data_IF_453688904394
#
_entry.id   IF_453688904394
#
_cell.length_a   1.000
_cell.length_b   1.000
_cell.length_c   1.000
_cell.angle_alpha   90.00
_cell.angle_beta   90.00
_cell.angle_gamma   90.00
#
_symmetry.space_group_name_H-M   'P 1'
#
loop_
_entity.id
_entity.type
_entity.pdbx_description
1 polymer ?
#
# COMPACT_ATOMS: atom_id res chain seq x y z
N UNK A 1 4.13 24.73 8.42
CA UNK A 1 3.00 24.60 7.90
C UNK A 1 3.02 24.24 7.05
N UNK A 2 3.43 24.18 5.71
CA UNK A 2 3.33 23.01 4.42
C UNK A 2 4.00 22.12 4.45
N UNK A 3 5.00 21.48 5.34
CA UNK A 3 5.79 20.73 5.52
C UNK A 3 5.00 19.84 7.17
N UNK A 4 4.08 20.65 7.98
CA UNK A 4 3.29 20.21 8.72
C UNK A 4 2.09 19.24 8.22
N UNK A 5 1.51 19.83 7.05
CA UNK A 5 0.14 19.65 6.63
C UNK A 5 0.48 17.90 6.48
N UNK A 6 1.62 18.57 5.01
CA UNK A 6 2.10 17.05 4.17
C UNK A 6 2.53 15.90 5.41
N UNK A 7 3.16 16.26 6.53
CA UNK A 7 3.87 15.33 7.41
C UNK A 7 2.18 14.59 7.97
N UNK A 8 1.35 15.23 8.01
CA UNK A 8 0.10 14.88 9.10
C UNK A 8 -0.81 13.96 8.19
N UNK A 9 -1.04 14.13 6.61
CA UNK A 9 -1.37 13.55 5.70
C UNK A 9 -1.02 12.12 5.40
N UNK A 10 0.35 12.40 5.77
CA UNK A 10 1.47 11.41 5.48
C UNK A 10 1.06 10.18 6.57
N UNK A 11 1.42 10.57 7.76
CA UNK A 11 0.82 9.74 9.18
C UNK A 11 -0.24 9.42 9.14
N UNK A 12 -1.19 9.91 8.80
CA UNK A 12 -2.69 9.22 8.50
C UNK A 12 -2.68 8.26 7.31
N UNK A 13 -1.73 8.40 6.42
CA UNK A 13 -1.91 7.65 4.94
C UNK A 13 -1.37 6.48 5.52
N UNK A 14 -0.08 6.26 6.43
CA UNK A 14 0.47 5.54 6.73
C UNK A 14 0.08 4.14 7.79
N UNK A 15 -1.04 5.42 8.73
CA UNK A 15 -1.87 4.59 9.60
C UNK A 15 -2.90 4.07 9.28
N UNK A 16 -3.55 4.35 8.32
CA UNK A 16 -4.84 3.72 7.61
C UNK A 16 -4.29 2.82 6.85
N UNK A 17 -3.03 2.23 6.19
CA UNK A 17 -2.25 1.57 5.87
C UNK A 17 -1.90 0.53 6.64
N UNK A 18 -1.29 0.33 7.91
CA UNK A 18 -0.80 -0.05 8.81
C UNK A 18 -1.54 -0.53 9.62
N UNK A 19 -2.86 -0.45 9.02
CA UNK A 19 -3.90 -1.16 10.42
C UNK A 19 -4.21 -2.54 9.83
N UNK A 20 -3.64 -3.28 11.08
CA UNK A 20 -4.03 -4.77 11.02
C UNK A 20 -4.72 -5.81 10.30
N UNK A 21 -3.86 -6.21 9.31
CA UNK A 21 -3.89 -7.17 8.63
C UNK A 21 -2.86 -8.30 8.59
N UNK A 22 -2.67 -8.98 9.18
CA UNK A 22 -1.50 -9.74 9.12
C UNK A 22 -1.50 -10.67 7.91
N UNK A 23 -3.07 -11.45 7.62
CA UNK A 23 -2.70 -12.16 6.51
C UNK A 23 -2.03 -11.92 5.53
N UNK A 24 -2.11 -11.15 5.11
CA UNK A 24 -1.12 -10.20 3.58
C UNK A 24 0.10 -10.32 4.23
N UNK A 25 0.56 -10.23 5.05
CA UNK A 25 2.26 -10.46 5.63
C UNK A 25 2.82 -11.70 5.56
N UNK A 26 1.66 -12.30 6.19
CA UNK A 26 1.68 -13.86 5.64
C UNK A 26 1.95 -14.61 4.93
N UNK A 27 1.61 -14.23 3.67
CA UNK A 27 1.44 -14.34 2.24
C UNK A 27 2.97 -13.72 1.67
N UNK A 28 3.20 -12.63 1.71
CA UNK A 28 4.44 -11.82 1.79
C UNK A 28 5.73 -12.49 2.51
N UNK A 29 5.64 -13.10 3.45
CA UNK A 29 6.63 -14.22 4.43
C UNK A 29 6.62 -15.50 3.23
N UNK A 30 5.68 -16.22 2.80
CA UNK A 30 5.26 -17.18 1.48
C UNK A 30 6.34 -16.75 0.34
N UNK A 31 6.44 -15.68 0.23
CA UNK A 31 6.97 -15.56 -1.06
C UNK A 31 8.70 -15.51 -1.29
N UNK A 32 8.88 -14.91 0.13
CA UNK A 32 10.04 -14.53 0.72
C UNK A 32 10.93 -16.36 1.40
N UNK A 33 10.01 -17.33 1.73
CA UNK A 33 10.05 -18.42 1.98
C UNK A 33 10.57 -19.40 0.36
N UNK A 34 9.78 -19.14 -0.13
CA UNK A 34 10.08 -19.80 -1.79
C UNK A 34 11.33 -18.96 -2.25
N UNK A 35 11.25 -17.94 -2.31
CA UNK A 35 12.47 -17.13 -3.37
C UNK A 35 14.16 -17.57 -2.47
N UNK A 36 14.06 -17.90 -0.86
CA UNK A 36 14.99 -18.54 0.05
C UNK A 36 15.25 -19.92 -0.20
N UNK A 37 14.31 -20.70 -0.74
CA UNK A 37 14.32 -21.73 -0.98
C UNK A 37 15.15 -22.33 -2.34
N UNK A 38 14.10 -21.53 -3.23
CA UNK A 38 15.02 -21.37 -4.56
C UNK A 38 16.40 -21.11 -4.67
N UNK A 39 16.65 -19.60 -4.23
CA UNK A 39 18.28 -19.60 -4.13
C UNK A 39 19.32 -20.20 -3.61
N UNK A 40 18.67 -20.54 -2.38
CA UNK A 40 19.74 -21.14 -1.50
C UNK A 40 19.89 -22.85 -1.01
N UNK A 41 18.85 -23.42 -1.42
CA UNK A 41 18.59 -24.64 -1.19
C UNK A 41 18.30 -25.25 -2.48
N UNK A 42 17.77 -25.00 -3.35
CA UNK A 42 18.10 -25.42 -5.21
C UNK A 42 19.21 -24.83 -5.88
N UNK A 43 19.20 -23.74 -5.28
CA UNK A 43 20.47 -22.74 -6.51
C UNK A 43 19.93 -22.82 -7.77
N UNK A 44 18.84 -22.89 -7.87
CA UNK A 44 17.78 -22.60 -9.18
C UNK A 44 17.33 -21.22 -8.84
N UNK A 45 16.75 -20.45 -10.59
CA UNK A 45 16.42 -19.55 -10.29
C UNK A 45 14.75 -19.56 -9.52
N UNK A 46 14.30 -18.05 -9.58
CA UNK A 46 13.32 -18.24 -8.52
C UNK A 46 12.04 -18.54 -9.56
N UNK A 47 11.80 -18.51 -11.11
CA UNK A 47 10.86 -18.74 -11.85
C UNK A 47 11.43 -19.91 -12.24
N UNK A 48 12.45 -20.91 -12.01
CA UNK A 48 12.34 -22.33 -12.06
C UNK A 48 11.76 -23.01 -11.38
N UNK A 49 11.91 -22.46 -9.69
CA UNK A 49 11.54 -23.01 -8.70
C UNK A 49 10.10 -22.95 -8.68
N UNK A 50 8.88 -21.51 -9.09
CA UNK A 50 7.91 -21.27 -8.86
C UNK A 50 7.40 -22.27 -10.45
N UNK A 51 7.62 -22.85 -10.95
CA UNK A 51 7.39 -23.87 -11.90
C UNK A 51 7.36 -25.29 -11.48
N UNK A 52 8.23 -25.73 -10.58
CA UNK A 52 8.19 -27.09 -9.67
C UNK A 52 7.28 -27.39 -8.38
N UNK A 53 7.36 -25.96 -7.63
CA UNK A 53 6.56 -25.99 -6.34
C UNK A 53 5.18 -26.15 -6.68
N UNK A 54 4.26 -27.46 -5.94
CA UNK A 54 3.21 -27.43 -6.13
C UNK A 54 2.44 -26.31 -4.84
N UNK A 55 1.35 -25.97 -4.59
CA UNK A 55 0.56 -25.15 -3.36
C UNK A 55 0.30 -26.34 -2.64
N UNK A 56 -0.03 -27.24 -2.81
CA UNK A 56 0.12 -28.51 -1.70
C UNK A 56 1.06 -28.59 -0.52
N UNK A 57 2.38 -28.17 -1.39
CA UNK A 57 3.84 -28.46 -0.64
C UNK A 57 4.17 -27.12 0.03
N UNK A 58 3.27 -26.03 0.02
CA UNK A 58 3.16 -24.87 0.67
C UNK A 58 3.00 -25.56 2.48
N UNK A 59 2.20 -26.03 2.36
CA UNK A 59 1.63 -26.48 3.89
C UNK A 59 1.35 -28.03 4.24
N UNK A 60 2.51 -28.92 3.65
CA UNK A 60 3.24 -29.69 4.32
C UNK A 60 4.43 -29.57 5.13
N UNK A 61 3.67 -29.95 6.28
CA UNK A 61 5.06 -29.77 7.40
C UNK A 61 5.75 -31.23 7.57
N UNK A 62 5.23 -31.80 7.16
CA UNK A 62 6.54 -33.19 7.19
C UNK A 62 7.08 -33.18 5.83
N UNK A 63 7.14 -32.87 4.60
CA UNK A 63 7.20 -32.97 3.20
C UNK A 63 7.62 -32.14 2.27
N UNK A 64 6.82 -31.31 3.13
CA UNK A 64 6.86 -29.42 2.03
C UNK A 64 7.94 -28.58 2.07
N UNK A 65 7.45 -27.94 1.94
CA UNK A 65 8.63 -26.16 1.43
C UNK A 65 9.50 -26.00 2.99
N UNK A 66 8.53 -25.86 3.69
CA UNK A 66 8.66 -25.38 5.10
C UNK A 66 9.58 -26.97 6.06
N UNK A 67 9.70 -27.85 5.90
CA UNK A 67 10.70 -28.55 6.25
C UNK A 67 12.23 -28.99 5.84
N UNK A 68 11.71 -28.24 4.31
CA UNK A 68 13.18 -28.15 3.78
C UNK A 68 13.96 -26.72 4.11
N UNK A 69 13.62 -25.95 5.07
CA UNK A 69 13.94 -24.50 5.28
C UNK A 69 14.43 -24.55 6.43
N UNK A 70 15.26 -24.13 7.11
CA UNK A 70 16.30 -24.30 8.17
C UNK A 70 15.82 -23.48 8.93
N UNK A 71 15.32 -23.66 10.73
CA UNK A 71 14.90 -22.45 11.01
C UNK A 71 16.08 -20.91 11.19
N UNK A 72 17.17 -20.84 11.24
CA UNK A 72 17.69 -19.66 10.70
C UNK A 72 17.14 -18.78 9.17
N UNK A 73 17.13 -19.66 8.78
CA UNK A 73 16.17 -19.30 7.03
C UNK A 73 15.09 -18.82 7.22
N UNK A 74 14.06 -19.33 8.33
CA UNK A 74 12.75 -18.87 8.74
C UNK A 74 13.08 -17.58 9.35
N UNK A 75 13.67 -17.21 10.40
CA UNK A 75 14.11 -16.20 10.72
C UNK A 75 14.63 -15.30 9.67
N UNK A 76 15.31 -15.29 8.93
CA UNK A 76 15.12 -14.65 7.69
C UNK A 76 14.01 -13.92 7.12
N UNK A 77 13.55 -14.95 6.74
CA UNK A 77 12.18 -14.76 6.00
C UNK A 77 11.17 -13.60 6.77
N UNK A 78 11.12 -14.02 8.02
CA UNK A 78 10.46 -13.20 9.10
C UNK A 78 11.02 -11.55 8.87
N UNK A 79 12.65 -11.33 8.91
CA UNK A 79 12.77 -9.85 9.26
C UNK A 79 12.88 -9.28 7.51
N UNK A 80 13.11 -10.27 6.51
CA UNK A 80 12.53 -9.64 5.10
C UNK A 80 10.99 -9.35 5.21
N UNK A 81 9.94 -10.02 5.92
CA UNK A 81 9.08 -9.22 5.73
C UNK A 81 8.72 -7.94 6.32
N UNK A 82 9.83 -7.94 7.42
CA UNK A 82 9.62 -6.89 8.07
C UNK A 82 10.71 -5.89 7.40
N UNK A 83 11.51 -5.77 6.80
CA UNK A 83 11.98 -5.34 5.92
C UNK A 83 10.94 -4.49 4.91
N UNK A 84 10.51 -5.61 4.26
CA UNK A 84 9.66 -5.28 2.99
C UNK A 84 7.99 -3.75 3.53
N UNK A 85 8.07 -4.11 4.44
CA UNK A 85 7.35 -3.31 5.40
C UNK A 85 7.46 -1.82 5.71
N UNK A 86 8.76 -2.31 5.81
CA UNK A 86 9.47 -0.40 5.75
C UNK A 86 9.92 0.24 5.04
N UNK A 87 10.54 -0.72 3.54
CA UNK A 87 10.81 -0.87 1.90
C UNK A 87 9.35 0.35 1.64
N UNK A 88 8.38 -0.67 1.90
CA UNK A 88 7.52 -0.14 0.91
C UNK A 88 6.44 1.40 1.39
N UNK A 89 6.47 1.37 2.78
CA UNK A 89 6.44 2.88 3.76
C UNK A 89 7.61 3.93 3.08
N UNK A 90 8.53 3.26 3.19
CA UNK A 90 9.50 4.77 3.00
C UNK A 90 9.17 4.95 1.34
N UNK A 91 9.42 4.31 0.60
CA UNK A 91 9.09 4.17 -1.04
C UNK A 91 7.56 5.06 -1.31
N UNK A 92 6.61 4.66 -0.38
CA UNK A 92 5.49 5.41 -0.91
C UNK A 92 5.65 6.40 -0.59
N UNK A 93 5.90 6.92 1.13
CA UNK A 93 6.30 8.23 1.23
C UNK A 93 7.28 9.35 0.28
N UNK A 94 8.12 8.38 -0.23
CA UNK A 94 8.88 9.53 -1.05
C UNK A 94 8.36 9.63 -2.43
N UNK A 95 7.62 8.45 -3.03
CA UNK A 95 7.01 8.79 -4.29
C UNK A 95 5.64 9.92 -3.53
N UNK A 96 4.56 9.72 -2.80
CA UNK A 96 3.67 10.92 -2.48
C UNK A 96 4.21 12.51 -2.09
N UNK A 97 5.31 12.10 -1.57
CA UNK A 97 6.59 14.06 -1.80
C UNK A 97 6.89 14.27 -2.81
N UNK A 98 6.98 13.26 -3.51
CA UNK A 98 7.54 13.90 -5.22
C UNK A 98 6.34 14.20 -5.85
N UNK A 99 5.34 13.66 -5.77
CA UNK A 99 3.77 14.12 -6.88
C UNK A 99 3.48 14.79 -6.06
N UNK A 100 2.82 14.84 -4.73
CA UNK A 100 2.59 16.44 -4.11
C UNK A 100 2.64 17.51 -4.65
N UNK A 101 4.00 17.87 -4.71
CA UNK A 101 4.85 18.82 -5.55
C UNK A 101 4.18 19.56 -6.11
N UNK A 102 3.81 18.54 -7.23
CA UNK A 102 3.71 18.52 -8.66
C UNK A 102 1.81 19.11 -8.57
N UNK A 103 0.86 19.00 -7.67
CA UNK A 103 -0.52 19.68 -7.42
C UNK A 103 -0.23 20.70 -6.17
N UNK A 104 -1.34 21.70 -6.35
CA UNK A 104 -1.65 22.74 -5.66
C UNK A 104 -2.45 21.88 -4.66
N UNK A 105 -2.45 21.33 -3.84
CA UNK A 105 -3.01 20.84 -2.61
C UNK A 105 -4.19 22.04 -1.86
N UNK A 106 -3.31 23.07 -1.56
CA UNK A 106 -4.22 24.28 -0.98
C UNK A 106 -5.58 24.70 -1.99
N UNK A 107 -5.16 24.86 -2.90
CA UNK A 107 -6.22 25.44 -4.40
C UNK A 107 -7.24 24.09 -4.40
N UNK A 108 -7.19 22.82 -4.47
CA UNK A 108 -7.75 21.97 -4.14
C UNK A 108 -8.89 21.88 -3.20
N UNK A 109 -8.34 22.25 -2.36
CA UNK A 109 -8.71 21.95 -0.93
C UNK A 109 -9.27 22.94 -0.93
N UNK A 110 -9.70 24.01 -0.97
CA UNK A 110 -10.00 25.59 -1.08
C UNK A 110 -11.09 25.46 -1.82
N UNK A 111 -10.92 24.86 -3.05
CA UNK A 111 -12.16 24.80 -4.08
C UNK A 111 -12.90 23.58 -3.58
N UNK A 112 -12.86 22.86 -3.11
CA UNK A 112 -13.47 21.86 -1.97
C UNK A 112 -14.80 22.38 -1.08
N UNK A 113 -13.94 22.88 -0.33
CA UNK A 113 -14.31 24.00 0.96
C UNK A 113 -15.61 24.64 0.37
N UNK A 114 -15.44 25.78 -0.25
CA UNK A 114 -15.86 26.48 -1.12
C UNK A 114 -17.64 25.57 -1.50
N UNK A 115 -16.79 24.54 -2.51
CA UNK A 115 -18.11 23.69 -3.07
C UNK A 115 -19.22 22.90 -2.17
N UNK A 116 -18.33 23.09 -0.68
CA UNK A 116 -19.28 22.16 0.05
C UNK A 116 -20.56 23.15 0.96
N UNK A 117 -19.09 24.29 1.18
CA UNK A 117 -20.51 25.29 2.20
C UNK A 117 -21.37 25.79 1.04
N UNK A 118 -21.30 26.03 0.11
CA UNK A 118 -22.46 25.94 -0.84
C UNK A 118 -23.51 25.29 -0.89
N UNK A 119 -22.97 23.92 -0.60
CA UNK A 119 -24.48 22.57 -0.56
C UNK A 119 -25.01 22.72 1.08
N UNK A 120 -24.34 23.01 2.08
CA UNK A 120 -24.84 22.97 3.23
C UNK A 120 -26.25 23.58 2.78
N UNK A 121 -27.38 23.28 3.49
CA UNK A 121 -28.33 23.56 3.68
C UNK A 121 -28.70 23.64 5.16
N UNK A 122 -29.79 24.74 5.48
CA UNK A 122 -30.29 25.41 6.64
C UNK A 122 -30.84 24.00 7.10
N UNK A 123 -31.19 22.76 6.89
CA UNK A 123 -31.70 21.83 7.58
C UNK A 123 -30.81 20.24 7.97
N UNK A 124 -30.44 20.35 9.15
CA UNK A 124 -29.67 19.53 10.09
C UNK A 124 -30.22 17.95 9.18
N UNK A 125 -31.37 17.71 9.07
CA UNK A 125 -32.12 16.42 8.60
C UNK A 125 -31.25 15.87 7.40
N UNK A 126 -31.78 16.63 6.72
CA UNK A 126 -31.19 16.77 5.09
C UNK A 126 -29.20 16.80 4.97
N UNK A 127 -28.69 17.73 6.17
CA UNK A 127 -27.10 17.40 6.47
C UNK A 127 -26.64 15.89 7.02
N UNK A 128 -27.84 15.50 7.75
CA UNK A 128 -27.32 14.01 8.47
C UNK A 128 -27.11 13.00 7.23
N UNK A 129 -28.34 12.81 6.50
CA UNK A 129 -28.04 11.89 5.40
C UNK A 129 -27.41 12.02 4.34
N UNK A 130 -27.42 13.46 4.41
CA UNK A 130 -26.08 13.63 3.29
C UNK A 130 -24.82 12.83 4.03
N UNK A 131 -24.43 13.30 5.31
CA UNK A 131 -23.17 12.83 6.03
C UNK A 131 -22.89 11.40 5.87
N UNK A 132 -24.46 10.57 5.99
CA UNK A 132 -24.20 9.08 6.57
C UNK A 132 -23.81 8.50 5.22
N UNK A 133 -24.45 8.79 3.74
CA UNK A 133 -24.03 8.58 2.51
C UNK A 133 -22.99 8.84 2.34
N UNK A 134 -22.08 9.73 2.47
CA UNK A 134 -20.53 10.39 2.45
C UNK A 134 -19.93 9.46 2.96
N UNK A 135 -20.63 8.93 4.28
CA UNK A 135 -19.79 8.02 5.01
C UNK A 135 -18.84 6.69 4.58
N UNK A 136 -20.66 6.35 3.88
CA UNK A 136 -20.67 5.04 3.48
C UNK A 136 -19.74 4.61 1.79
N UNK A 137 -20.41 5.83 1.53
CA UNK A 137 -18.95 5.98 -0.13
C UNK A 137 -17.56 6.10 0.81
N UNK A 138 -17.19 6.85 1.49
CA UNK A 138 -15.77 6.93 2.26
C UNK A 138 -15.50 5.46 2.83
N UNK A 139 -16.39 4.46 3.46
CA UNK A 139 -16.18 3.10 3.57
C UNK A 139 -16.09 2.45 2.42
N UNK A 140 -16.43 2.59 1.26
CA UNK A 140 -16.07 1.61 0.51
C UNK A 140 -14.47 2.18 -0.67
N UNK A 141 -14.12 3.62 -0.44
CA UNK A 141 -13.17 4.06 -1.45
C UNK A 141 -11.73 3.54 -0.46
N UNK A 142 -11.77 3.77 1.01
CA UNK A 142 -11.27 3.06 2.01
C UNK A 142 -10.78 2.02 1.48
N UNK A 143 -11.67 0.73 1.59
CA UNK A 143 -11.79 -0.59 1.23
C UNK A 143 -10.76 -0.67 -0.11
N UNK A 144 -11.23 -0.27 -1.21
CA UNK A 144 -10.54 0.41 -2.56
C UNK A 144 -9.44 0.46 -2.07
N UNK A 145 -8.86 1.30 -1.40
CA UNK A 145 -7.53 2.11 -1.49
C UNK A 145 -6.60 0.84 -0.43
N UNK A 146 -6.94 0.46 0.39
CA UNK A 146 -6.27 -0.91 0.97
C UNK A 146 -6.02 -2.07 0.05
N UNK A 147 -6.75 -2.12 -0.91
CA UNK A 147 -6.54 -3.28 -1.71
C UNK A 147 -5.37 -2.90 -2.77
N UNK A 148 -5.47 -1.94 -3.15
CA UNK A 148 -4.52 -1.05 -3.87
C UNK A 148 -3.07 -1.39 -3.03
N UNK A 149 -2.79 -0.73 -2.05
CA UNK A 149 -1.64 -0.68 -0.63
C UNK A 149 -1.39 -2.40 -0.95
N UNK A 150 -2.17 -2.80 -0.47
CA UNK A 150 -1.55 -4.85 -0.05
C UNK A 150 -1.35 -4.78 -1.19
N UNK A 151 -1.92 -4.70 -2.89
CA UNK A 151 -0.85 -5.36 -4.18
C UNK A 151 0.15 -4.41 -4.33
N UNK A 152 0.54 -3.15 -3.84
CA UNK A 152 2.10 -2.63 -4.00
C UNK A 152 2.63 -3.09 -3.10
N UNK A 153 2.56 -3.91 -1.93
CA UNK A 153 3.52 -4.01 -1.14
C UNK A 153 3.79 -5.43 -1.52
N UNK A 154 2.74 -5.89 -2.31
CA UNK A 154 2.78 -7.84 -2.53
C UNK A 154 4.00 -7.73 -3.74
N UNK A 155 3.99 -6.42 -4.51
CA UNK A 155 4.96 -6.35 -5.75
C UNK A 155 6.16 -5.76 -4.88
N UNK A 156 6.14 -5.06 -3.78
CA UNK A 156 7.48 -4.77 -3.27
C UNK A 156 8.14 -6.01 -3.03
N UNK A 157 7.35 -6.96 -1.96
CA UNK A 157 7.87 -8.12 -1.72
C UNK A 157 8.65 -9.29 -3.13
N UNK A 158 7.93 -9.07 -4.39
CA UNK A 158 8.46 -9.95 -5.60
C UNK A 158 9.66 -9.01 -5.70
N UNK A 159 9.86 -7.57 -5.77
CA UNK A 159 11.04 -6.78 -6.31
C UNK A 159 11.71 -7.22 -5.51
N UNK A 160 12.10 -7.41 -4.01
CA UNK A 160 12.80 -7.54 -2.81
C UNK A 160 13.43 -8.87 -3.42
N UNK A 161 12.56 -10.23 -3.27
CA UNK A 161 12.78 -11.23 -3.61
C UNK A 161 13.96 -11.81 -4.93
N UNK A 162 13.50 -10.75 -5.91
CA UNK A 162 14.37 -10.52 -7.17
C UNK A 162 15.54 -10.30 -6.87
N UNK A 163 15.55 -9.16 -5.88
CA UNK A 163 17.20 -8.59 -5.71
C UNK A 163 17.45 -9.26 -4.69
N UNK A 164 17.90 -10.05 -4.21
CA UNK A 164 18.37 -11.34 -2.81
C UNK A 164 19.14 -12.07 -3.71
N UNK A 165 18.31 -12.47 -4.63
CA UNK A 165 19.07 -13.44 -5.65
C UNK A 165 19.76 -13.23 -6.67
N UNK A 166 19.85 -11.82 -7.15
CA UNK A 166 20.18 -11.13 -8.21
C UNK A 166 21.73 -11.77 -8.84
N UNK A 167 22.59 -12.48 -8.19
CA UNK A 167 23.58 -13.47 -8.43
C UNK A 167 22.82 -15.11 -9.04
N UNK A 168 22.17 -15.49 -8.81
CA UNK A 168 21.92 -16.94 -9.13
C UNK A 168 20.45 -16.45 -10.74
N UNK A 169 20.53 -14.97 -10.52
CA UNK A 169 19.04 -14.70 -11.66
C UNK A 169 18.98 -14.90 -13.02
N UNK A 170 18.98 -15.75 -13.75
CA UNK A 170 18.96 -15.79 -15.11
C UNK A 170 18.73 -14.73 -16.28
N UNK A 171 18.88 -13.66 -17.57
CA UNK A 171 18.25 -13.00 -18.27
C UNK A 171 16.81 -12.70 -17.81
N UNK A 172 16.26 -14.06 -17.90
CA UNK A 172 14.39 -13.39 -17.99
C UNK A 172 14.30 -13.20 -16.74
N UNK A 173 14.92 -13.41 -15.80
CA UNK A 173 14.57 -12.97 -14.34
C UNK A 173 14.35 -11.04 -14.37
N UNK A 174 16.10 -10.95 -14.96
CA UNK A 174 16.61 -9.53 -15.25
C UNK A 174 15.43 -8.30 -16.09
N UNK A 175 14.77 -9.20 -17.13
CA UNK A 175 13.65 -8.62 -18.40
C UNK A 175 12.48 -8.93 -17.07
N UNK A 176 12.00 -9.60 -16.38
CA UNK A 176 10.62 -9.65 -15.43
C UNK A 176 10.97 -8.51 -14.53
N UNK A 177 12.34 -8.51 -13.99
CA UNK A 177 12.30 -7.48 -12.88
C UNK A 177 11.73 -6.18 -13.08
N UNK A 178 12.46 -5.53 -14.37
CA UNK A 178 11.54 -4.19 -14.99
C UNK A 178 10.59 -4.27 -15.12
N UNK A 179 10.30 -5.26 -15.58
CA UNK A 179 8.20 -4.93 -15.64
C UNK A 179 7.53 -4.78 -14.70
N UNK A 180 8.29 -6.02 -13.40
CA UNK A 180 7.69 -5.66 -12.62
C UNK A 180 7.71 -4.15 -11.85
N UNK A 181 8.97 -3.82 -11.92
CA UNK A 181 9.16 -2.46 -11.50
C UNK A 181 8.26 -1.42 -11.83
N UNK A 182 8.36 -1.26 -13.43
CA UNK A 182 7.77 -0.66 -14.09
C UNK A 182 6.17 -0.98 -13.34
N UNK A 183 5.57 -1.64 -13.39
CA UNK A 183 3.87 -2.01 -12.78
C UNK A 183 4.03 -1.55 -11.43
N UNK A 184 5.21 -1.40 -10.63
CA UNK A 184 5.29 -0.87 -9.01
C UNK A 184 4.85 0.53 -9.34
N UNK A 185 5.31 1.22 -10.43
CA UNK A 185 5.69 2.58 -10.39
C UNK A 185 3.99 3.31 -11.28
N UNK A 186 3.63 2.34 -12.33
CA UNK A 186 2.21 2.53 -12.59
C UNK A 186 1.56 2.61 -10.96
N UNK A 187 1.12 1.54 -10.14
CA UNK A 187 0.06 1.39 -9.39
C UNK A 187 0.71 2.53 -8.48
N UNK A 188 2.02 2.68 -7.61
CA UNK A 188 2.35 3.89 -6.87
C UNK A 188 1.29 5.10 -7.55
N UNK A 189 1.42 5.13 -8.77
CA UNK A 189 1.06 6.30 -9.45
C UNK A 189 -0.55 6.41 -9.78
N UNK A 190 -0.88 5.33 -9.82
CA UNK A 190 -2.46 5.32 -9.95
C UNK A 190 -2.93 5.42 -8.03
N UNK A 191 -2.72 4.96 -7.07
CA UNK A 191 -2.70 5.15 -5.71
C UNK A 191 -3.07 6.87 -5.23
N UNK A 192 -1.78 7.48 -5.77
CA UNK A 192 -1.87 8.87 -5.87
C UNK A 192 -2.53 9.22 -5.84
N UNK A 193 -3.39 9.34 -7.45
CA UNK A 193 -4.12 10.06 -8.45
C UNK A 193 -5.47 9.56 -7.54
N UNK A 194 -5.70 8.51 -7.13
CA UNK A 194 -6.78 8.07 -6.74
C UNK A 194 -6.86 8.62 -5.12
N UNK A 195 -6.20 9.23 -4.49
CA UNK A 195 -5.94 9.15 -3.12
C UNK A 195 -6.35 11.05 -3.44
N UNK A 196 -5.76 11.50 -4.01
CA UNK A 196 -6.01 12.84 -4.55
C UNK A 196 -7.05 12.99 -4.97
N UNK A 197 -7.72 12.67 -5.84
CA UNK A 197 -8.83 13.17 -6.63
C UNK A 197 -10.44 12.56 -6.48
N UNK A 198 -10.10 11.23 -5.19
CA UNK A 198 -11.40 10.53 -5.09
C UNK A 198 -11.48 10.60 -3.31
N UNK A 199 -10.07 10.40 -2.78
CA UNK A 199 -10.10 9.98 -1.30
C UNK A 199 -10.38 11.42 -0.50
N UNK A 200 -9.68 12.85 -0.59
CA UNK A 200 -9.39 13.89 0.00
C UNK A 200 -10.81 14.43 0.07
N UNK A 201 -11.02 14.41 -1.18
CA UNK A 201 -12.76 15.50 -1.55
C UNK A 201 -13.64 14.70 -0.59
N UNK A 202 -14.13 13.47 -0.40
CA UNK A 202 -14.83 13.00 0.10
C UNK A 202 -14.39 12.81 1.85
N UNK A 203 -13.10 13.09 2.35
CA UNK A 203 -12.68 12.82 3.58
C UNK A 203 -13.20 14.79 4.31
N UNK A 204 -12.92 15.55 3.61
CA UNK A 204 -12.66 17.12 3.47
C UNK A 204 -14.81 17.08 3.65
N UNK A 205 -15.76 16.59 2.27
CA UNK A 205 -16.59 16.75 2.61
C UNK A 205 -17.36 15.83 3.83
N UNK A 206 -17.13 14.82 4.77
CA UNK A 206 -17.54 14.78 5.73
C UNK A 206 -17.54 15.24 6.84
N UNK A 207 -16.24 15.90 7.10
CA UNK A 207 -16.13 17.18 8.21
C UNK A 207 -17.01 18.44 8.10
N UNK A 208 -16.19 18.64 6.85
CA UNK A 208 -17.29 20.01 6.83
C UNK A 208 -19.01 19.96 6.74
N UNK A 209 -19.56 18.80 6.82
CA UNK A 209 -20.99 18.92 6.99
C UNK A 209 -21.12 17.96 8.17
N UNK A 210 -20.24 17.59 8.98
CA UNK A 210 -20.42 17.24 10.65
C UNK A 210 -20.05 17.91 11.24
N UNK A 211 -19.62 19.53 11.02
CA UNK A 211 -19.51 20.62 11.42
C UNK A 211 -18.40 21.28 12.34
N UNK A 212 -17.38 20.34 11.75
CA UNK A 212 -15.91 20.39 12.30
C UNK A 212 -15.10 21.85 11.74
N UNK A 213 -14.57 22.45 12.39
CA UNK A 213 -13.90 23.29 11.88
C UNK A 213 -12.71 22.58 11.34
N UNK A 214 -13.07 22.62 9.92
CA UNK A 214 -11.77 21.92 9.03
C UNK A 214 -10.41 23.13 9.30
N UNK A 215 -9.61 23.16 10.28
CA UNK A 215 -8.56 24.05 10.44
C UNK A 215 -7.63 24.01 9.07
N UNK A 216 -7.33 25.05 8.67
CA UNK A 216 -6.36 24.83 7.07
C UNK A 216 -5.17 24.35 7.38
N UNK A 217 -4.75 24.47 8.65
CA UNK A 217 -3.44 24.05 9.18
C UNK A 217 -3.66 22.47 9.92
N UNK A 218 -4.66 22.20 9.60
CA UNK A 218 -4.83 20.17 10.24
C UNK A 218 -6.55 19.71 9.21
N UNK A 219 -6.28 19.77 7.82
CA UNK A 219 -7.58 19.07 7.23
C UNK A 219 -8.34 17.50 7.75
N UNK A 220 -7.26 17.52 8.32
CA UNK A 220 -7.59 15.80 9.16
C UNK A 220 -7.29 15.67 10.77
N UNK A 221 -7.71 16.61 11.53
CA UNK A 221 -7.91 16.73 12.95
C UNK A 221 -9.39 16.51 13.26
#
# INVERSE_FOLDING_TARGET
MMEELAKTVQQKYIDEIVSKYPLHRFVILFVFIISTYAYNVTEHSLLTELRSVKVGDLFDFKDGLISKVTLLQLIFCVALTAINTVVFEKTSGIIFNKLIKRYDIAKLTQDLKARYEKIKTNNELVNYYLSKDITSDLDKKKIRLRCLTINIEYLTAIVLSIVIGVMKNGVLELLGFIVVLSLLAFLHFRLFIFYIQSFIPLHVAEKVLQGADVDIENPLS
#
